data_IF_384166638762
#
_entry.id   IF_384166638762
#
_cell.length_a   1.000
_cell.length_b   1.000
_cell.length_c   1.000
_cell.angle_alpha   90.00
_cell.angle_beta   90.00
_cell.angle_gamma   90.00
#
_symmetry.space_group_name_H-M   'P 1'
#
loop_
_entity.id
_entity.type
_entity.pdbx_description
1 polymer ?
#
# COMPACT_ATOMS: atom_id res chain seq x y z
N UNK A 1 -14.80 -5.05 -16.75
CA UNK A 1 -13.36 -4.45 -17.30
C UNK A 1 -13.28 -3.20 -17.17
N UNK A 2 -11.46 -3.80 -16.02
CA UNK A 2 -11.29 -2.83 -15.05
C UNK A 2 -10.21 -2.01 -15.40
N UNK A 3 -9.72 -1.23 -15.55
CA UNK A 3 -8.56 -0.60 -15.83
C UNK A 3 -7.59 0.14 -14.38
N UNK A 4 -6.44 -0.36 -14.28
CA UNK A 4 -5.58 0.36 -13.37
C UNK A 4 -4.26 0.36 -13.90
N UNK A 5 -3.83 1.86 -13.24
CA UNK A 5 -2.12 1.95 -12.91
C UNK A 5 -1.21 0.98 -11.78
N UNK A 6 -0.46 -0.04 -12.56
CA UNK A 6 1.13 -0.94 -11.88
C UNK A 6 2.01 -0.03 -11.74
N UNK A 7 2.04 1.19 -11.43
CA UNK A 7 3.14 1.77 -10.96
C UNK A 7 4.33 1.21 -9.89
N UNK A 8 5.02 -0.14 -10.21
CA UNK A 8 5.63 -0.37 -9.05
C UNK A 8 7.51 -0.09 -8.97
N UNK A 9 7.68 0.65 -8.16
CA UNK A 9 8.88 1.27 -7.40
C UNK A 9 8.63 1.30 -5.81
N UNK A 10 9.44 0.35 -4.69
CA UNK A 10 9.22 0.35 -3.54
C UNK A 10 8.17 0.80 -2.77
N UNK A 11 6.59 1.17 -3.08
CA UNK A 11 6.05 1.43 -2.20
C UNK A 11 4.14 2.08 -3.26
N UNK A 12 4.26 2.28 -4.56
CA UNK A 12 3.03 1.94 -5.21
C UNK A 12 2.47 0.69 -6.40
N UNK A 13 1.45 0.35 -5.61
CA UNK A 13 0.69 -1.25 -6.04
C UNK A 13 -0.65 -1.02 -5.40
N UNK A 14 -1.18 -2.13 -6.15
CA UNK A 14 -2.96 -2.39 -5.63
C UNK A 14 -3.17 -3.31 -4.67
N UNK A 15 -3.46 -2.37 -3.40
CA UNK A 15 -4.26 -3.43 -1.92
C UNK A 15 -5.60 -3.52 -2.00
N UNK A 16 -6.32 -4.50 -2.33
CA UNK A 16 -7.72 -5.04 -2.13
C UNK A 16 -7.80 -5.45 -0.77
N UNK A 17 -8.71 -4.22 0.15
CA UNK A 17 -9.10 -4.96 1.63
C UNK A 17 -10.43 -5.59 1.92
N UNK A 18 -11.17 -5.64 0.47
CA UNK A 18 -12.49 -6.77 0.51
C UNK A 18 -12.07 -7.50 -0.53
N UNK A 19 -12.80 -8.83 0.17
CA UNK A 19 -13.20 -9.86 -0.72
C UNK A 19 -13.45 -9.91 -2.16
N UNK A 20 -14.50 -8.78 -2.55
CA UNK A 20 -14.97 -9.09 -3.64
C UNK A 20 -14.68 -7.79 -4.27
N UNK A 21 -14.53 -7.95 -5.44
CA UNK A 21 -13.88 -7.25 -6.37
C UNK A 21 -15.37 -6.51 -7.35
N UNK A 22 -16.03 -6.49 -6.29
CA UNK A 22 -17.52 -6.63 -7.73
C UNK A 22 -17.63 -5.07 -7.79
N UNK A 23 -17.00 -4.11 -7.15
CA UNK A 23 -17.31 -2.84 -6.84
C UNK A 23 -16.39 -1.88 -7.50
N UNK A 24 -15.38 -2.42 -7.95
CA UNK A 24 -14.52 -1.80 -9.35
C UNK A 24 -15.12 -1.34 -10.34
N UNK A 25 -15.11 -0.32 -10.85
CA UNK A 25 -15.83 0.16 -11.96
C UNK A 25 -14.52 1.22 -12.62
N UNK A 26 -14.25 1.11 -14.05
CA UNK A 26 -13.67 1.79 -14.80
C UNK A 26 -12.31 2.20 -14.41
N UNK A 27 -11.19 3.09 -14.73
CA UNK A 27 -9.55 3.06 -15.66
C UNK A 27 -8.73 4.02 -14.01
N UNK A 28 -9.44 4.30 -12.88
CA UNK A 28 -8.96 5.35 -12.15
C UNK A 28 -8.44 4.67 -10.72
N UNK A 29 -7.67 3.75 -11.14
CA UNK A 29 -7.56 2.90 -9.78
C UNK A 29 -5.90 3.15 -10.05
N UNK A 30 -5.28 3.54 -8.42
CA UNK A 30 -3.96 3.47 -7.99
C UNK A 30 -4.50 3.03 -6.19
N UNK A 31 -3.79 2.29 -6.31
CA UNK A 31 -3.75 2.49 -4.64
C UNK A 31 -2.55 2.00 -4.11
N UNK A 32 -1.80 2.58 -3.00
CA UNK A 32 -0.43 1.94 -2.45
C UNK A 32 -0.04 1.00 -1.65
N UNK A 33 0.42 0.28 -2.08
CA UNK A 33 1.80 -1.75 -1.23
C UNK A 33 2.06 -0.52 -0.39
N UNK A 34 2.03 -1.12 0.75
CA UNK A 34 2.99 -0.69 1.91
C UNK A 34 3.92 -1.76 1.91
N UNK A 35 4.03 -2.81 1.10
CA UNK A 35 4.87 -3.98 0.93
C UNK A 35 5.62 -3.27 -0.44
N UNK A 36 7.42 -3.48 -0.14
CA UNK A 36 7.98 -3.45 -1.37
C UNK A 36 8.52 -4.43 -2.33
N UNK A 37 8.23 -5.50 -1.34
CA UNK A 37 8.22 -6.78 -2.82
C UNK A 37 6.88 -7.51 -3.33
N UNK A 38 5.73 -6.67 -2.73
CA UNK A 38 4.31 -6.38 -3.66
C UNK A 38 4.02 -5.52 -4.22
N UNK A 39 3.39 -5.72 -5.48
CA UNK A 39 2.78 -5.14 -6.27
C UNK A 39 1.28 -5.27 -6.21
N UNK A 40 0.53 -6.40 -5.93
CA UNK A 40 -0.90 -6.29 -5.76
C UNK A 40 -0.68 -7.60 -4.36
N UNK A 41 -2.11 -7.16 -3.40
CA UNK A 41 -2.79 -7.60 -2.42
C UNK A 41 -4.28 -7.81 -2.63
N UNK A 42 -4.92 -8.97 -2.95
CA UNK A 42 -6.07 -9.40 -2.83
C UNK A 42 -6.59 -9.92 -1.74
N UNK A 43 -7.64 -9.80 -0.91
CA UNK A 43 -8.25 -10.59 -0.17
C UNK A 43 -7.55 -10.94 0.97
N UNK A 44 -6.31 -10.25 1.68
CA UNK A 44 -5.16 -10.96 2.22
C UNK A 44 -5.21 -12.10 1.61
N UNK A 45 -5.33 -12.66 0.91
CA UNK A 45 -5.04 -13.87 0.53
C UNK A 45 -4.00 -14.96 -0.69
N UNK A 46 -4.33 -13.76 -1.84
CA UNK A 46 -3.98 -14.02 -3.10
C UNK A 46 -2.62 -12.92 -3.17
N UNK A 47 -1.41 -13.28 -3.65
CA UNK A 47 -0.44 -12.11 -3.63
C UNK A 47 0.02 -12.40 -5.22
N UNK A 48 0.23 -11.07 -5.79
CA UNK A 48 0.87 -11.41 -7.28
C UNK A 48 2.71 -10.42 -6.89
N UNK A 49 3.18 -10.88 -7.54
CA UNK A 49 5.21 -10.51 -7.68
C UNK A 49 4.87 -9.15 -8.75
N UNK A 50 5.56 -8.29 -9.34
CA UNK A 50 5.96 -8.22 -10.20
C UNK A 50 6.17 -9.05 -11.70
N UNK A 51 6.54 -10.12 -11.27
CA UNK A 51 7.10 -10.89 -12.24
C UNK A 51 5.48 -11.32 -12.52
N UNK A 52 4.71 -12.32 -12.17
CA UNK A 52 3.34 -12.80 -12.14
C UNK A 52 2.57 -11.87 -13.01
N UNK A 53 2.69 -10.38 -12.29
CA UNK A 53 1.99 -9.29 -13.36
C UNK A 53 2.28 -9.50 -14.57
N UNK A 54 3.79 -9.47 -14.87
CA UNK A 54 4.28 -9.37 -16.41
C UNK A 54 3.66 -10.41 -17.37
N UNK A 55 3.58 -11.69 -16.40
CA UNK A 55 3.29 -12.83 -17.12
C UNK A 55 1.83 -13.09 -17.64
N UNK A 56 0.82 -12.06 -17.30
CA UNK A 56 -0.35 -12.05 -17.50
C UNK A 56 -1.15 -12.85 -16.08
N UNK A 57 -0.94 -12.72 -15.50
CA UNK A 57 -1.44 -13.62 -14.63
C UNK A 57 -2.59 -12.71 -13.30
N UNK A 58 -2.34 -11.36 -13.44
CA UNK A 58 -3.36 -10.60 -13.02
C UNK A 58 -4.15 -10.34 -14.26
N UNK A 59 -3.96 -10.08 -15.10
CA UNK A 59 -5.07 -10.09 -16.30
C UNK A 59 -5.60 -11.49 -16.23
N UNK A 60 -5.17 -12.24 -16.15
CA UNK A 60 -6.14 -13.65 -16.14
C UNK A 60 -6.94 -13.76 -15.34
N UNK A 61 -6.45 -13.02 -13.91
CA UNK A 61 -7.38 -13.29 -12.29
C UNK A 61 -8.37 -12.03 -12.37
N UNK A 62 -8.57 -11.26 -12.70
CA UNK A 62 -9.12 -10.10 -12.55
C UNK A 62 -9.80 -9.60 -13.85
N UNK A 63 -9.59 -10.29 -14.59
CA UNK A 63 -10.32 -10.29 -16.18
C UNK A 63 -9.72 -8.24 -16.57
N UNK A 64 -8.81 -7.92 -16.56
CA UNK A 64 -8.53 -6.61 -16.53
C UNK A 64 -8.40 -6.28 -18.21
N UNK A 65 -8.40 -5.19 -18.97
CA UNK A 65 -8.40 -5.13 -20.17
C UNK A 65 -6.97 -4.72 -20.70
N UNK A 66 -6.92 -3.86 -21.99
CA UNK A 66 -6.03 -3.79 -23.17
C UNK A 66 -5.31 -2.60 -22.44
N UNK A 67 -6.05 -2.04 -21.99
CA UNK A 67 -5.95 -0.17 -21.42
C UNK A 67 -4.83 -0.17 -20.09
N UNK A 68 -4.64 -1.18 -19.39
CA UNK A 68 -3.72 -1.27 -18.06
C UNK A 68 -2.09 -1.11 -18.41
N UNK A 69 -1.86 -0.77 -16.81
CA UNK A 69 -0.99 -0.32 -17.28
C UNK A 69 0.24 -1.14 -16.19
N UNK A 70 1.84 -1.01 -16.73
CA UNK A 70 2.57 -1.68 -15.83
C UNK A 70 3.98 -0.81 -15.75
N UNK A 71 4.46 0.14 -15.00
CA UNK A 71 5.40 1.07 -14.86
C UNK A 71 6.67 0.13 -13.40
N UNK A 72 7.60 0.64 -13.77
CA UNK A 72 8.81 -0.03 -12.73
C UNK A 72 9.28 0.88 -11.90
N UNK A 73 8.98 1.93 -12.31
CA UNK A 73 9.01 3.14 -11.49
C UNK A 73 8.06 4.04 -11.12
N UNK A 74 7.22 4.43 -10.44
CA UNK A 74 6.19 5.68 -10.10
C UNK A 74 6.46 6.98 -11.08
N UNK A 75 7.65 7.32 -11.24
CA UNK A 75 8.36 8.46 -11.59
C UNK A 75 7.91 8.43 -13.27
N UNK A 76 7.81 6.84 -13.81
CA UNK A 76 7.42 7.29 -15.17
C UNK A 76 5.74 7.29 -15.31
N UNK A 77 5.00 7.49 -14.56
CA UNK A 77 4.13 8.01 -14.73
C UNK A 77 3.73 9.31 -13.80
N UNK A 78 3.92 9.89 -12.64
CA UNK A 78 3.52 10.46 -11.74
C UNK A 78 4.55 11.34 -11.85
N UNK A 79 3.94 12.48 -11.84
CA UNK A 79 4.97 13.75 -12.00
C UNK A 79 5.88 13.93 -10.73
N UNK A 80 5.34 13.62 -9.55
CA UNK A 80 5.96 13.69 -7.68
C UNK A 80 5.36 13.31 -6.82
N UNK A 81 5.51 11.43 -7.48
CA UNK A 81 4.72 10.37 -6.56
C UNK A 81 5.52 10.65 -4.85
N UNK A 82 6.89 11.14 -4.85
CA UNK A 82 7.40 11.01 -3.63
C UNK A 82 6.86 12.35 -2.51
N UNK A 83 5.90 13.49 -3.15
CA UNK A 83 5.47 14.12 -2.19
C UNK A 83 3.79 14.29 -2.56
N UNK A 84 3.41 13.09 -3.20
CA UNK A 84 1.96 12.44 -3.66
C UNK A 84 1.49 13.47 -4.70
N UNK A 85 2.05 14.06 -5.24
CA UNK A 85 1.74 14.42 -6.57
C UNK A 85 1.40 13.57 -7.58
N UNK A 86 0.57 13.09 -8.06
CA UNK A 86 0.04 12.09 -8.60
C UNK A 86 -0.81 12.14 -10.29
N UNK A 87 -0.46 13.48 -10.22
CA UNK A 87 -0.63 13.73 -11.60
C UNK A 87 0.04 13.08 -13.34
N UNK A 88 -0.43 12.36 -13.73
CA UNK A 88 0.57 12.21 -14.61
C UNK A 88 1.38 13.35 -15.51
N UNK A 89 2.42 12.75 -15.87
CA UNK A 89 3.14 13.67 -16.84
C UNK A 89 2.69 14.02 -18.28
N UNK A 90 2.89 14.67 -19.20
CA UNK A 90 2.34 14.65 -20.23
C UNK A 90 2.71 13.38 -20.91
N UNK A 91 3.76 12.95 -21.24
CA UNK A 91 4.72 11.19 -21.88
C UNK A 91 3.65 10.28 -21.15
N UNK A 92 3.05 10.34 -20.03
CA UNK A 92 2.68 9.44 -19.32
C UNK A 92 1.99 8.38 -20.25
N UNK A 93 2.75 7.03 -20.35
CA UNK A 93 1.44 5.77 -20.75
C UNK A 93 0.54 6.13 -20.32
N UNK A 94 -0.15 6.48 -19.21
CA UNK A 94 -1.71 6.89 -18.61
C UNK A 94 -1.83 7.92 -19.37
N UNK A 95 -1.63 8.65 -20.18
CA UNK A 95 -1.96 9.62 -20.89
C UNK A 95 -3.25 9.31 -22.17
N UNK A 96 -4.02 9.91 -22.47
CA UNK A 96 -5.09 9.19 -23.55
C UNK A 96 -5.14 7.84 -23.39
N UNK A 97 -4.87 6.87 -22.43
CA UNK A 97 -4.98 5.47 -22.81
C UNK A 97 -6.36 4.98 -21.70
N UNK A 98 -7.03 5.91 -20.92
CA UNK A 98 -8.33 5.19 -20.64
C UNK A 98 -9.80 5.21 -21.52
N UNK A 99 -10.78 5.20 -21.09
CA UNK A 99 -12.38 4.93 -21.65
C UNK A 99 -13.13 5.90 -20.92
N UNK A 100 -14.13 5.78 -21.92
CA UNK A 100 -15.31 7.22 -21.44
C UNK A 100 -16.03 6.58 -20.48
N UNK A 101 -16.07 4.99 -20.14
CA UNK A 101 -16.97 3.77 -19.08
C UNK A 101 -16.96 4.54 -17.99
N UNK A 102 -18.00 4.99 -17.29
CA UNK A 102 -17.76 5.30 -16.03
C UNK A 102 -16.70 7.13 -15.81
N UNK A 103 -16.36 7.44 -16.91
CA UNK A 103 -15.38 8.18 -16.55
C UNK A 103 -16.49 10.08 -15.92
N UNK A 104 -15.89 10.56 -14.90
CA UNK A 104 -16.48 11.82 -14.75
C UNK A 104 -16.59 12.69 -15.97
N UNK A 105 -17.09 14.03 -15.83
CA UNK A 105 -17.03 14.73 -16.94
C UNK A 105 -15.96 15.89 -16.36
N UNK A 106 -14.88 15.66 -15.32
CA UNK A 106 -14.62 16.85 -14.88
C UNK A 106 -13.85 16.07 -13.76
N UNK A 107 -12.30 16.40 -13.77
CA UNK A 107 -11.22 15.27 -13.15
C UNK A 107 -11.42 16.06 -11.20
N UNK A 108 -10.09 15.27 -10.48
CA UNK A 108 -10.08 15.89 -9.50
C UNK A 108 -9.75 17.31 -9.12
N UNK A 109 -9.28 18.33 -9.87
CA UNK A 109 -8.95 19.89 -10.20
C UNK A 109 -9.68 20.38 -10.78
N UNK A 110 -11.25 19.78 -11.19
CA UNK A 110 -12.15 20.39 -12.08
C UNK A 110 -11.98 20.45 -13.89
N UNK A 111 -11.10 20.15 -13.93
CA UNK A 111 -10.60 20.07 -15.45
C UNK A 111 -11.47 19.32 -16.15
N UNK A 112 -11.92 20.03 -17.89
CA UNK A 112 -13.15 19.26 -18.19
C UNK A 112 -12.57 17.94 -19.20
N UNK A 113 -13.42 16.31 -18.97
CA UNK A 113 -12.08 15.33 -19.35
C UNK A 113 -13.21 15.09 -21.00
N UNK A 114 -13.02 14.68 -21.65
CA UNK A 114 -11.45 13.86 -21.95
C UNK A 114 -10.32 15.31 -22.31
N UNK A 115 -9.23 15.41 -21.08
CA UNK A 115 -7.97 16.05 -21.26
C UNK A 115 -7.16 16.15 -22.83
N UNK A 116 -7.27 16.77 -23.98
CA UNK A 116 -6.46 15.79 -25.06
C UNK A 116 -6.92 15.17 -25.84
N UNK A 117 -6.19 13.90 -26.71
CA UNK A 117 -6.68 13.26 -27.58
C UNK A 117 -7.79 12.13 -26.89
N UNK A 118 -7.96 12.30 -25.58
CA UNK A 118 -8.38 10.61 -24.92
C UNK A 118 -8.92 10.97 -23.72
N UNK A 119 -9.16 9.32 -22.77
CA UNK A 119 -9.20 9.84 -21.72
C UNK A 119 -7.77 9.35 -20.43
N UNK A 120 -7.85 10.36 -19.99
CA UNK A 120 -6.20 9.45 -19.60
C UNK A 120 -6.81 8.63 -18.00
N UNK A 121 -5.80 7.83 -17.64
CA UNK A 121 -6.08 6.84 -16.34
C UNK A 121 -5.32 6.96 -15.50
N UNK A 122 -5.65 7.49 -14.08
CA UNK A 122 -4.84 7.88 -12.66
C UNK A 122 -6.44 7.97 -11.93
N UNK A 123 -5.52 8.37 -10.86
CA UNK A 123 -6.47 8.65 -9.21
C UNK A 123 -6.97 10.33 -9.19
N UNK A 124 -6.17 11.24 -10.16
CA UNK A 124 -6.99 12.22 -10.55
C UNK A 124 -7.87 12.47 -11.23
N UNK A 125 -8.39 10.96 -12.18
CA UNK A 125 -9.43 10.87 -13.09
C UNK A 125 -10.93 10.73 -12.18
N UNK A 126 -10.89 9.67 -10.64
CA UNK A 126 -12.20 9.90 -10.02
C UNK A 126 -12.23 10.76 -9.07
N UNK A 127 -13.80 11.09 -9.98
CA UNK A 127 -14.47 11.79 -8.35
C UNK A 127 -15.45 11.00 -7.85
N UNK A 128 -15.18 10.25 -6.63
CA UNK A 128 -16.31 9.76 -5.96
C UNK A 128 -16.70 10.54 -4.87
N UNK A 129 -18.02 10.55 -4.16
CA UNK A 129 -18.18 10.71 -2.48
C UNK A 129 -18.08 10.21 -1.75
N UNK A 130 -17.09 10.51 -0.99
CA UNK A 130 -16.75 10.80 0.69
C UNK A 130 -16.00 9.57 1.09
N UNK A 131 -16.18 8.28 0.58
CA UNK A 131 -15.88 6.82 1.19
C UNK A 131 -14.44 6.28 0.80
N UNK A 132 -13.85 6.62 -0.03
CA UNK A 132 -12.46 5.95 -0.75
C UNK A 132 -11.36 7.05 -0.45
N UNK A 133 -11.30 7.79 0.60
CA UNK A 133 -10.65 8.90 1.26
C UNK A 133 -9.05 8.56 0.33
N UNK A 134 -8.94 9.95 0.25
CA UNK A 134 -7.48 11.23 0.37
C UNK A 134 -6.51 10.49 1.47
N UNK A 135 -7.28 9.74 2.68
CA UNK A 135 -6.18 9.27 3.64
C UNK A 135 -5.57 8.23 3.34
N UNK A 136 -5.76 7.46 1.88
CA UNK A 136 -4.70 6.39 1.40
C UNK A 136 -3.89 6.14 1.16
N UNK A 137 -3.13 8.03 0.50
CA UNK A 137 -2.28 8.28 -0.33
C UNK A 137 -1.60 9.25 -0.04
N UNK A 138 -1.53 9.78 1.44
CA UNK A 138 -0.30 9.89 2.61
C UNK A 138 0.44 9.24 2.44
N UNK A 139 1.64 9.50 1.27
CA UNK A 139 2.82 8.41 1.67
C UNK A 139 3.20 7.99 3.26
N UNK A 140 3.44 6.90 3.20
CA UNK A 140 3.69 6.78 4.30
C UNK A 140 5.08 7.28 5.06
N UNK A 141 5.83 7.44 3.53
CA UNK A 141 7.21 7.92 4.00
C UNK A 141 7.33 9.22 4.71
N UNK A 142 6.25 10.27 4.65
CA UNK A 142 6.36 10.97 5.42
C UNK A 142 5.65 11.19 7.07
N UNK A 143 5.44 9.98 7.56
CA UNK A 143 4.68 9.24 8.71
C UNK A 143 5.39 8.36 9.70
N UNK A 144 5.57 8.71 10.71
CA UNK A 144 5.48 7.11 11.49
C UNK A 144 4.56 6.16 11.59
N UNK A 145 4.98 5.07 11.02
CA UNK A 145 4.06 4.06 10.87
C UNK A 145 4.46 2.78 11.49
N UNK A 146 3.85 1.83 11.86
CA UNK A 146 4.06 0.43 12.73
C UNK A 146 3.07 -0.10 12.02
N UNK A 147 3.56 -1.23 10.94
CA UNK A 147 2.65 -2.52 9.77
C UNK A 147 2.18 -3.40 10.59
N UNK A 148 1.52 -4.16 10.07
CA UNK A 148 0.82 -5.16 10.53
C UNK A 148 2.01 -6.28 10.41
N UNK A 149 2.04 -6.98 11.31
CA UNK A 149 3.29 -8.25 11.75
C UNK A 149 2.59 -9.37 10.56
N UNK A 150 3.64 -10.00 9.92
CA UNK A 150 3.58 -10.51 9.10
C UNK A 150 4.49 -11.84 9.50
N UNK A 151 3.98 -13.11 8.96
CA UNK A 151 2.91 -13.53 9.12
C UNK A 151 1.93 -13.36 10.60
N UNK A 152 0.69 -13.30 10.49
CA UNK A 152 -0.16 -13.05 11.39
C UNK A 152 -1.55 -13.57 11.31
N UNK A 153 -2.43 -14.88 12.02
CA UNK A 153 -1.39 -15.09 12.97
C UNK A 153 -0.43 -15.59 12.37
N UNK A 154 0.76 -16.21 13.80
CA UNK A 154 1.99 -16.53 13.21
C UNK A 154 2.47 -17.71 14.07
N UNK A 155 3.42 -18.52 13.56
CA UNK A 155 4.22 -19.68 14.76
C UNK A 155 5.04 -20.32 14.30
N UNK A 156 6.50 -19.78 15.02
CA UNK A 156 6.73 -19.40 16.22
C UNK A 156 7.20 -17.78 15.73
N UNK A 157 7.29 -17.24 14.19
CA UNK A 157 8.23 -16.13 14.27
C UNK A 157 7.09 -15.30 13.33
N UNK A 158 7.64 -14.29 13.65
CA UNK A 158 6.82 -13.31 12.46
C UNK A 158 7.96 -11.78 12.33
N UNK A 159 7.89 -11.06 11.32
CA UNK A 159 8.24 -9.84 10.73
C UNK A 159 7.20 -8.52 11.14
N UNK A 160 8.44 -8.15 12.23
CA UNK A 160 7.29 -6.65 12.65
C UNK A 160 8.02 -4.98 11.63
N UNK A 161 7.56 -4.53 10.81
CA UNK A 161 7.76 -4.02 10.27
C UNK A 161 7.43 -2.46 10.38
N UNK A 162 8.10 -1.41 10.11
CA UNK A 162 7.72 -0.19 10.85
C UNK A 162 8.94 1.09 9.85
N UNK A 163 7.79 2.11 9.52
CA UNK A 163 8.50 3.40 8.63
C UNK A 163 8.99 4.38 9.84
N UNK A 164 10.26 4.68 9.58
CA UNK A 164 10.61 6.27 10.55
C UNK A 164 10.96 7.47 9.21
N UNK A 165 10.28 8.43 9.70
CA UNK A 165 10.06 9.40 8.69
C UNK A 165 11.16 10.42 8.66
N UNK A 166 11.81 10.62 9.62
CA UNK A 166 13.03 10.91 10.04
C UNK A 166 13.93 10.55 11.22
N UNK A 167 15.51 10.86 11.01
CA UNK A 167 16.29 9.94 12.44
C UNK A 167 15.72 10.35 13.71
N UNK A 168 15.23 9.35 14.13
CA UNK A 168 14.38 9.11 15.36
C UNK A 168 15.14 8.01 16.71
N UNK A 169 14.91 8.05 17.57
CA UNK A 169 15.26 6.99 18.85
C UNK A 169 13.85 6.66 18.44
N UNK A 170 13.80 5.22 18.02
CA UNK A 170 12.74 4.38 18.46
C UNK A 170 12.99 2.88 19.54
N UNK A 171 11.84 2.61 19.64
CA UNK A 171 12.02 1.97 20.50
C UNK A 171 10.05 0.58 20.13
N UNK A 172 10.76 -0.71 20.04
CA UNK A 172 9.43 -1.53 19.73
C UNK A 172 9.51 -2.60 20.84
N UNK A 173 8.54 -2.51 21.16
CA UNK A 173 8.10 -3.87 22.62
C UNK A 173 6.95 -4.36 22.42
N UNK A 174 7.74 -5.40 23.06
CA UNK A 174 6.06 -6.54 23.28
C UNK A 174 5.55 -6.97 24.41
N UNK A 175 4.41 -6.93 24.29
CA UNK A 175 3.54 -7.02 25.87
C UNK A 175 2.49 -7.99 25.39
N UNK A 176 2.30 -8.77 26.87
CA UNK A 176 1.03 -9.35 27.38
C UNK A 176 -0.31 -8.34 26.76
N UNK A 177 -1.30 -8.91 27.12
CA UNK A 177 -2.99 -8.48 27.09
C UNK A 177 -2.58 -7.75 28.29
N UNK A 178 -1.91 -8.13 29.25
CA UNK A 178 -2.00 -7.04 30.88
C UNK A 178 -1.16 -6.01 30.40
N UNK A 179 -0.26 -5.90 29.52
CA UNK A 179 0.26 -4.48 29.43
C UNK A 179 1.91 -5.06 30.05
N UNK A 180 2.34 -6.23 30.90
CA UNK A 180 3.36 -6.16 30.83
C UNK A 180 4.64 -6.06 29.36
N UNK A 181 5.57 -6.15 29.58
CA UNK A 181 6.63 -6.16 28.84
C UNK A 181 6.75 -7.57 28.72
N UNK A 182 6.74 -8.05 27.69
CA UNK A 182 7.57 -9.60 27.25
C UNK A 182 9.33 -9.72 26.82
N UNK A 183 9.17 -8.71 26.00
CA UNK A 183 10.99 -8.27 25.16
C UNK A 183 10.45 -7.01 24.45
N UNK A 184 11.93 -6.41 24.70
CA UNK A 184 12.16 -5.34 23.76
C UNK A 184 12.92 -5.96 22.52
N UNK A 185 11.88 -5.50 20.85
CA UNK A 185 13.01 -6.04 19.59
C UNK A 185 13.63 -4.79 19.62
N UNK A 186 13.64 -3.55 19.61
CA UNK A 186 14.48 -2.54 19.22
C UNK A 186 14.57 -1.65 20.45
N UNK A 187 15.63 -0.50 20.61
CA UNK A 187 15.96 0.48 21.65
C UNK A 187 17.11 1.06 20.83
N UNK A 188 16.98 1.59 19.89
CA UNK A 188 18.36 2.42 19.07
C UNK A 188 17.86 3.81 18.28
N UNK A 189 18.68 4.23 17.95
CA UNK A 189 18.39 5.29 16.80
C UNK A 189 18.47 4.84 15.28
N UNK A 190 17.53 4.73 14.53
CA UNK A 190 17.14 4.70 13.14
C UNK A 190 17.14 5.73 12.20
N UNK A 191 17.77 5.77 10.45
CA UNK A 191 17.80 6.49 10.45
C UNK A 191 16.07 6.85 9.54
N UNK A 192 15.95 7.43 8.47
CA UNK A 192 15.07 7.76 7.42
C UNK A 192 14.59 6.21 6.91
N UNK A 193 13.44 5.94 6.96
CA UNK A 193 13.26 4.74 6.03
C UNK A 193 12.43 3.43 6.61
N UNK A 194 12.59 2.19 6.27
CA UNK A 194 11.53 1.13 6.39
C UNK A 194 12.56 0.35 7.22
N UNK A 195 12.39 -0.37 8.24
CA UNK A 195 12.94 -1.19 9.24
C UNK A 195 12.11 -2.16 9.68
N UNK A 196 12.69 -3.64 9.47
CA UNK A 196 11.84 -4.96 9.56
C UNK A 196 13.16 -5.59 10.80
N UNK A 197 12.02 -6.45 11.56
CA UNK A 197 12.85 -6.85 12.54
C UNK A 197 11.67 -8.41 12.88
N UNK A 198 12.74 -9.50 13.37
CA UNK A 198 11.95 -10.65 13.82
C UNK A 198 11.51 -10.56 15.28
N UNK A 199 10.74 -11.22 15.14
CA UNK A 199 10.12 -11.85 16.72
C UNK A 199 9.84 -13.28 16.83
N UNK A 200 10.67 -13.53 17.66
CA UNK A 200 10.85 -15.35 17.92
C UNK A 200 10.21 -15.45 19.15
N UNK A 201 8.66 -16.05 19.00
CA UNK A 201 7.89 -15.91 20.00
C UNK A 201 7.82 -17.79 20.67
N UNK A 202 8.77 -18.32 20.53
CA UNK A 202 9.05 -20.19 20.73
C UNK A 202 8.62 -20.48 21.69
N UNK A 203 9.18 -19.41 22.69
CA UNK A 203 8.80 -19.61 24.12
C UNK A 203 7.48 -19.43 24.98
N UNK A 204 6.44 -18.54 24.33
CA UNK A 204 5.79 -17.78 24.89
C UNK A 204 4.19 -19.05 24.77
N UNK A 205 3.25 -18.77 25.05
CA UNK A 205 2.00 -19.53 25.34
C UNK A 205 1.51 -19.07 24.18
N UNK A 206 0.56 -19.73 23.17
CA UNK A 206 -0.34 -19.31 22.62
C UNK A 206 -1.83 -18.31 22.84
N UNK A 207 -2.05 -17.42 21.66
CA UNK A 207 -2.56 -16.10 22.36
C UNK A 207 -2.21 -15.03 21.99
N UNK A 208 -3.15 -14.04 22.25
CA UNK A 208 -2.94 -12.39 21.94
C UNK A 208 -1.92 -11.70 22.78
N UNK A 209 -1.00 -11.01 21.43
CA UNK A 209 -0.02 -10.40 22.01
C UNK A 209 -0.12 -8.78 21.36
N UNK A 210 0.39 -7.76 22.13
CA UNK A 210 0.29 -6.59 21.54
C UNK A 210 1.96 -6.21 21.56
N UNK A 211 2.41 -5.18 20.24
CA UNK A 211 3.59 -4.50 19.83
C UNK A 211 3.41 -2.95 19.78
N UNK A 212 4.45 -2.21 20.00
CA UNK A 212 4.40 -1.18 20.45
C UNK A 212 5.60 -0.58 19.93
N UNK A 213 5.31 0.42 18.66
CA UNK A 213 6.43 1.34 18.41
C UNK A 213 6.45 2.97 18.98
N UNK A 214 7.15 2.97 19.36
CA UNK A 214 7.44 4.33 20.19
C UNK A 214 8.87 5.02 20.32
N UNK A 215 8.31 6.38 19.96
CA UNK A 215 9.14 7.36 19.25
C UNK A 215 8.83 9.06 20.13
N UNK A 216 9.67 9.92 20.70
CA UNK A 216 9.54 11.00 21.30
C UNK A 216 8.44 11.43 21.00
N UNK A 217 7.85 11.55 19.92
CA UNK A 217 6.98 12.05 18.95
C UNK A 217 5.40 11.45 18.16
N UNK A 218 5.87 10.08 18.70
CA UNK A 218 4.71 9.05 18.27
C UNK A 218 4.70 7.98 18.79
N UNK A 219 3.63 7.28 19.33
CA UNK A 219 2.87 5.95 19.89
C UNK A 219 2.14 5.19 18.40
N UNK A 220 2.25 3.94 18.51
CA UNK A 220 1.30 3.16 17.70
C UNK A 220 1.42 1.79 18.35
N UNK A 221 0.27 1.05 18.59
CA UNK A 221 0.35 0.25 19.38
C UNK A 221 -0.53 -0.84 18.56
N UNK A 222 -0.05 -2.59 17.68
CA UNK A 222 -0.65 -3.71 16.88
C UNK A 222 -0.96 -4.78 18.00
N UNK A 223 -1.79 -5.51 17.16
CA UNK A 223 -2.12 -7.04 17.93
C UNK A 223 -1.78 -7.85 17.45
N UNK A 224 -1.07 -9.10 18.12
CA UNK A 224 -0.33 -10.30 16.94
C UNK A 224 -1.07 -11.36 17.64
N UNK A 225 -1.23 -12.51 16.96
CA UNK A 225 -1.74 -13.67 17.26
C UNK A 225 -0.80 -14.64 17.17
N UNK A 226 -0.24 -15.29 17.97
CA UNK A 226 0.49 -16.87 18.13
C UNK A 226 -0.29 -17.59 18.14
N UNK A 227 0.11 -18.58 17.05
CA UNK A 227 -0.61 -19.99 17.05
C UNK A 227 0.60 -21.10 17.74
N UNK A 228 0.18 -21.92 18.11
CA UNK A 228 1.12 -23.25 18.45
C UNK A 228 0.66 -24.44 17.73
#
# INVERSE_FOLDING_TARGET
>A
MYNCILAGGDNIGLAFEMADISNYHGDYNLFHNDNPDRAITVAYTDEFSLQQIQNGDWTSYSNQDIHSIVAFNDTDIFFNPSNNDLHLFETSAAVNNGTSSSAPSIDFDGNPRPSGQGYDIGVYEYQFPNDIGENSFKSNKTKFVLYQNHPNPFNPKTIAQYHIPEFSFVTLKVFDVLGNVITTLVNEEKPNGIHSTEFNAGQLPSGIYLYQLHTPSFTQTKKMILLK
#
